data_IF_411358601675
#
_entry.id   IF_411358601675
#
_cell.length_a   1.000
_cell.length_b   1.000
_cell.length_c   1.000
_cell.angle_alpha   90.00
_cell.angle_beta   90.00
_cell.angle_gamma   90.00
#
_symmetry.space_group_name_H-M   'P 1'
#
loop_
_entity.id
_entity.type
_entity.pdbx_description
1 polymer ?
#
# COMPACT_ATOMS: atom_id res chain seq x y z
N UNK A 1 -0.84 26.24 0.27
CA UNK A 1 -0.38 24.92 0.38
C UNK A 1 -1.60 24.66 -0.28
N UNK A 2 -1.24 23.96 -1.38
CA UNK A 2 -1.74 23.65 -2.50
C UNK A 2 -2.48 22.16 -1.75
N UNK A 3 -3.77 21.66 -2.24
CA UNK A 3 -4.16 20.46 -1.86
C UNK A 3 -3.79 18.89 -2.61
N UNK A 4 -3.17 19.52 -3.81
CA UNK A 4 -2.55 18.16 -4.52
C UNK A 4 -1.14 17.29 -3.87
N UNK A 5 -0.58 18.62 -3.08
CA UNK A 5 1.03 18.45 -2.22
C UNK A 5 0.33 17.40 -1.06
N UNK A 6 -0.70 17.40 -1.01
CA UNK A 6 -1.40 16.70 0.57
C UNK A 6 -1.68 15.59 0.02
N UNK A 7 -2.25 15.36 -1.61
CA UNK A 7 -2.66 14.00 -1.99
C UNK A 7 -1.66 12.65 -2.28
N UNK A 8 -0.20 14.00 -2.70
CA UNK A 8 0.57 12.55 -3.27
C UNK A 8 1.30 12.30 -2.17
N UNK A 9 1.61 13.47 -1.27
CA UNK A 9 2.10 13.00 0.35
C UNK A 9 1.43 12.05 1.38
N UNK A 10 0.20 11.91 1.07
CA UNK A 10 -0.36 11.05 1.93
C UNK A 10 -0.32 9.43 1.23
N UNK A 11 -0.41 9.21 -0.05
CA UNK A 11 0.36 8.04 -0.98
C UNK A 11 1.64 7.60 -0.76
N UNK A 12 2.51 8.68 -0.65
CA UNK A 12 3.78 8.27 -0.08
C UNK A 12 4.40 7.72 1.05
N UNK A 13 3.46 8.80 2.29
CA UNK A 13 3.53 7.98 3.49
C UNK A 13 2.38 6.84 3.77
N UNK A 14 1.63 6.51 2.87
CA UNK A 14 0.94 4.49 2.67
C UNK A 14 2.07 3.84 2.46
N UNK A 15 2.97 4.26 1.01
CA UNK A 15 3.60 3.41 0.99
C UNK A 15 5.11 3.44 1.67
N UNK A 16 5.22 3.91 2.32
CA UNK A 16 6.50 4.06 3.71
C UNK A 16 5.56 3.03 4.61
N UNK A 17 4.55 3.16 4.96
CA UNK A 17 3.83 2.42 6.23
C UNK A 17 3.81 0.99 5.93
N UNK A 18 3.45 0.61 4.47
CA UNK A 18 2.99 -0.43 3.92
C UNK A 18 4.57 -1.37 4.35
N UNK A 19 5.78 -1.02 3.70
CA UNK A 19 7.30 -0.65 3.69
C UNK A 19 7.87 -1.34 5.23
N UNK A 20 7.23 -0.09 5.97
CA UNK A 20 7.53 -0.26 7.47
C UNK A 20 6.72 -1.97 8.34
N UNK A 21 5.51 -2.10 7.54
CA UNK A 21 4.98 -3.27 8.00
C UNK A 21 6.12 -4.67 7.41
N UNK A 22 6.20 -4.53 6.20
CA UNK A 22 7.30 -5.79 5.35
C UNK A 22 8.42 -5.57 6.38
N UNK A 23 8.87 -4.62 6.56
CA UNK A 23 10.38 -4.38 7.47
C UNK A 23 10.38 -5.34 9.26
N UNK A 24 9.03 -4.60 9.78
CA UNK A 24 8.92 -5.64 11.24
C UNK A 24 8.49 -7.21 11.23
N UNK A 25 7.74 -7.10 9.94
CA UNK A 25 7.44 -9.03 10.09
C UNK A 25 8.31 -9.55 9.54
N UNK A 26 9.52 -8.95 8.55
CA UNK A 26 10.58 -9.81 8.33
C UNK A 26 11.69 -9.66 9.52
N UNK A 27 11.81 -8.81 10.34
CA UNK A 27 12.47 -8.43 11.47
C UNK A 27 12.13 -9.47 13.10
N UNK A 28 10.86 -10.19 12.52
CA UNK A 28 9.84 -10.64 14.14
C UNK A 28 9.38 -9.42 14.88
N UNK A 29 9.24 -8.61 14.18
CA UNK A 29 8.89 -7.26 15.06
C UNK A 29 8.04 -6.83 15.29
N UNK A 30 6.82 -7.55 14.35
CA UNK A 30 5.37 -7.29 14.21
C UNK A 30 4.52 -8.45 14.21
N UNK A 31 3.68 -8.63 15.55
CA UNK A 31 3.33 -9.63 16.28
C UNK A 31 1.41 -9.45 15.72
N UNK A 32 0.85 -10.14 15.50
CA UNK A 32 -0.52 -10.43 15.48
C UNK A 32 -1.35 -11.62 15.31
N UNK A 33 -1.93 -11.65 15.93
CA UNK A 33 -2.94 -12.66 16.36
C UNK A 33 -3.56 -13.19 14.82
N UNK A 34 -4.31 -14.92 14.79
CA UNK A 34 -4.81 -15.10 13.41
C UNK A 34 -6.22 -14.22 13.25
N UNK A 35 -6.99 -14.11 14.03
CA UNK A 35 -8.29 -13.19 13.50
C UNK A 35 -8.21 -11.89 13.05
N UNK A 36 -6.86 -11.23 14.25
CA UNK A 36 -6.51 -9.73 13.14
C UNK A 36 -5.67 -9.79 12.03
N UNK A 37 -5.12 -10.89 12.03
CA UNK A 37 -4.14 -11.03 10.97
C UNK A 37 -5.10 -11.29 9.44
N UNK A 38 -6.24 -11.97 9.60
CA UNK A 38 -6.95 -12.19 8.23
C UNK A 38 -7.84 -11.04 7.99
N UNK A 39 -8.15 -10.20 8.99
CA UNK A 39 -8.70 -9.36 8.55
C UNK A 39 -7.80 -8.37 7.84
N UNK A 40 -6.71 -8.10 8.44
CA UNK A 40 -5.70 -6.95 8.11
C UNK A 40 -5.52 -7.80 6.28
N UNK A 41 -5.46 -8.97 5.90
CA UNK A 41 -5.01 -9.70 4.78
C UNK A 41 -6.14 -9.29 4.06
N UNK A 42 -7.45 -9.45 4.39
CA UNK A 42 -8.71 -8.78 3.63
C UNK A 42 -8.57 -7.31 3.12
N UNK A 43 -8.11 -6.74 4.00
CA UNK A 43 -8.31 -5.07 3.54
C UNK A 43 -6.68 -4.80 2.77
N UNK A 44 -6.14 -5.70 2.69
CA UNK A 44 -4.80 -4.97 1.66
C UNK A 44 -5.39 -6.08 0.63
N UNK A 45 -6.10 -6.91 0.53
CA UNK A 45 -6.62 -7.52 -1.00
C UNK A 45 -7.91 -6.56 -1.43
N UNK A 46 -8.58 -5.89 -0.51
CA UNK A 46 -9.71 -4.80 -1.48
C UNK A 46 -8.74 -3.55 -1.56
N UNK A 47 -7.84 -3.33 -0.53
CA UNK A 47 -6.68 -2.31 -1.27
C UNK A 47 -6.42 -2.74 -2.63
N UNK A 48 -5.71 -3.53 -2.88
CA UNK A 48 -5.39 -4.03 -4.12
C UNK A 48 -5.97 -4.36 -5.67
N UNK A 49 -7.66 -4.38 -5.14
CA UNK A 49 -8.41 -4.28 -6.26
C UNK A 49 -8.60 -2.46 -6.17
N UNK A 50 -8.95 -2.49 -5.53
CA UNK A 50 -8.87 -1.26 -5.61
C UNK A 50 -8.18 0.11 -6.17
N UNK A 51 -7.11 -0.33 -6.10
CA UNK A 51 -5.92 0.61 -6.79
C UNK A 51 -5.84 -0.14 -8.15
N UNK A 52 -5.96 -1.34 -8.70
CA UNK A 52 -6.47 -2.10 -9.78
C UNK A 52 -7.15 -0.77 -11.04
N UNK A 53 -8.17 -0.86 -10.04
CA UNK A 53 -9.20 0.15 -10.73
C UNK A 53 -9.32 1.52 -11.00
N UNK A 54 -8.34 2.47 -9.92
CA UNK A 54 -7.79 3.42 -10.01
C UNK A 54 -6.57 3.75 -11.33
N UNK A 55 -5.79 2.54 -11.07
CA UNK A 55 -5.20 2.41 -12.47
C UNK A 55 -5.64 3.09 -13.43
N UNK A 56 -6.76 1.95 -13.45
CA UNK A 56 -7.51 2.23 -15.12
C UNK A 56 -8.54 3.87 -15.53
N UNK A 57 -8.72 4.57 -13.93
CA UNK A 57 -8.91 5.95 -13.94
C UNK A 57 -7.67 7.08 -15.06
N UNK A 58 -6.61 6.83 -14.06
CA UNK A 58 -5.31 7.11 -14.19
C UNK A 58 -5.06 7.73 -15.67
N UNK A 59 -5.00 6.12 -16.46
CA UNK A 59 -5.05 6.04 -18.05
C UNK A 59 -6.04 7.46 -19.08
N UNK A 60 -7.18 7.50 -18.13
CA UNK A 60 -8.09 8.50 -18.96
C UNK A 60 -7.28 10.20 -18.49
N UNK A 61 -6.86 10.28 -17.70
CA UNK A 61 -6.51 11.55 -16.81
C UNK A 61 -5.13 12.27 -17.67
N UNK A 62 -4.33 10.90 -17.61
CA UNK A 62 -2.89 11.04 -18.48
C UNK A 62 -2.80 11.20 -20.12
N UNK A 63 -3.98 11.28 -20.65
CA UNK A 63 -4.03 11.92 -21.78
C UNK A 63 -4.09 13.46 -22.24
N UNK A 64 -4.05 13.75 -22.90
CA UNK A 64 -4.21 14.82 -23.76
C UNK A 64 -5.44 15.50 -23.77
N UNK A 65 -5.91 16.31 -22.74
CA UNK A 65 -6.64 16.76 -21.83
C UNK A 65 -7.21 17.59 -23.92
N UNK A 66 -8.77 17.20 -23.65
CA UNK A 66 -9.15 18.17 -24.96
C UNK A 66 -9.71 19.36 -24.89
N UNK A 67 -8.74 20.78 -24.42
CA UNK A 67 -9.06 21.59 -23.58
C UNK A 67 -8.51 22.91 -24.89
N UNK A 68 -8.72 22.80 -25.93
CA UNK A 68 -8.48 23.11 -27.42
C UNK A 68 -6.72 23.71 -27.28
N UNK A 69 -6.12 24.46 -28.27
CA UNK A 69 -5.15 25.25 -28.58
C UNK A 69 -4.91 26.65 -28.15
N UNK A 70 -5.73 26.92 -27.06
CA UNK A 70 -5.42 28.00 -26.11
C UNK A 70 -4.19 27.95 -25.62
N UNK A 71 -3.48 28.86 -25.05
CA UNK A 71 -1.97 28.70 -24.23
C UNK A 71 -2.48 28.28 -22.80
N UNK A 72 -3.83 28.59 -22.54
CA UNK A 72 -4.09 27.66 -21.29
C UNK A 72 -4.41 26.14 -21.11
N UNK A 73 -5.15 25.83 -21.86
CA UNK A 73 -5.60 25.20 -22.70
C UNK A 73 -4.19 23.87 -22.56
N UNK A 74 -3.26 24.40 -23.15
CA UNK A 74 -1.97 23.14 -23.85
C UNK A 74 -1.50 23.42 -22.13
N UNK A 75 -1.33 24.33 -21.23
CA UNK A 75 -0.53 24.57 -19.96
C UNK A 75 -1.38 23.42 -18.99
N UNK A 76 -2.71 23.54 -19.05
CA UNK A 76 -3.60 22.86 -18.30
C UNK A 76 -3.57 21.58 -18.25
N UNK A 77 -3.43 20.89 -20.10
CA UNK A 77 -3.78 19.70 -20.83
C UNK A 77 -1.96 18.61 -19.95
N UNK A 78 -0.48 19.86 -20.33
CA UNK A 78 0.90 19.64 -19.81
C UNK A 78 0.68 19.40 -18.37
N UNK A 79 -0.25 20.08 -17.39
CA UNK A 79 -0.52 20.01 -15.96
C UNK A 79 -0.40 18.73 -15.20
N UNK A 80 -1.70 18.24 -16.41
CA UNK A 80 -2.70 17.20 -16.01
C UNK A 80 -2.02 15.89 -15.94
N UNK A 81 -1.21 15.69 -17.41
CA UNK A 81 -0.28 14.55 -17.65
C UNK A 81 1.11 14.26 -16.71
N UNK A 82 1.55 15.64 -16.15
CA UNK A 82 2.56 15.81 -15.25
C UNK A 82 2.24 14.97 -14.36
N UNK A 83 1.26 15.47 -13.41
CA UNK A 83 0.53 14.91 -12.28
C UNK A 83 0.22 13.52 -12.56
N UNK A 84 -0.25 13.18 -13.36
CA UNK A 84 -0.70 11.62 -13.85
C UNK A 84 0.56 10.80 -13.80
N UNK A 85 1.24 10.87 -14.55
CA UNK A 85 2.28 9.76 -15.25
C UNK A 85 3.46 10.62 -15.69
N UNK A 86 3.54 11.66 -14.89
CA UNK A 86 5.17 12.71 -15.06
C UNK A 86 6.69 11.56 -14.10
N UNK A 87 7.02 12.12 -12.87
CA UNK A 87 7.76 11.41 -12.18
C UNK A 87 7.37 10.53 -10.89
N UNK A 88 8.06 10.36 -10.40
CA UNK A 88 8.35 9.24 -9.09
C UNK A 88 7.21 9.91 -7.65
N UNK A 89 6.28 10.89 -7.80
CA UNK A 89 5.51 11.97 -7.42
C UNK A 89 4.29 12.05 -7.95
N UNK A 90 4.48 11.17 -9.08
CA UNK A 90 3.38 11.45 -10.03
C UNK A 90 2.26 10.34 -9.60
N UNK A 91 0.96 10.49 -9.39
CA UNK A 91 -0.12 9.85 -8.99
C UNK A 91 0.24 8.00 -9.73
N UNK A 92 0.63 8.06 -11.06
CA UNK A 92 0.93 6.62 -11.73
C UNK A 92 1.79 5.78 -10.87
N UNK A 93 2.76 6.39 -10.37
CA UNK A 93 4.26 5.85 -10.25
C UNK A 93 3.80 5.59 -8.36
N UNK A 94 3.03 6.42 -8.11
CA UNK A 94 2.73 6.25 -6.53
C UNK A 94 2.33 5.36 -6.06
N UNK A 95 0.58 5.07 -7.06
CA UNK A 95 -0.60 4.07 -6.83
C UNK A 95 -0.13 2.36 -7.33
N UNK A 96 1.03 2.38 -8.82
CA UNK A 96 2.01 1.24 -8.73
C UNK A 96 2.89 0.83 -8.02
N UNK A 97 3.39 1.81 -6.86
CA UNK A 97 4.13 1.28 -6.19
C UNK A 97 3.53 0.70 -4.43
N UNK A 98 2.26 1.10 -4.48
CA UNK A 98 1.13 1.07 -3.51
C UNK A 98 0.66 -0.80 -3.90
N UNK A 99 0.35 -1.22 -5.39
CA UNK A 99 -0.30 -2.20 -5.79
C UNK A 99 0.63 -3.51 -5.41
N UNK A 100 2.42 -3.04 -5.57
CA UNK A 100 3.37 -3.77 -5.60
C UNK A 100 3.54 -4.09 -4.29
N UNK A 101 3.66 -3.27 -3.51
CA UNK A 101 3.92 -3.67 -1.80
C UNK A 101 2.77 -4.56 -1.18
N UNK A 102 1.08 -4.30 -1.80
CA UNK A 102 0.04 -4.77 -1.15
C UNK A 102 0.18 -5.79 -0.93
N UNK A 103 0.48 -7.50 -2.25
CA UNK A 103 0.65 -8.58 -1.58
C UNK A 103 1.76 -8.77 -1.02
N UNK A 104 2.92 -8.30 -1.19
CA UNK A 104 4.15 -8.53 0.20
C UNK A 104 3.53 -7.99 1.61
N UNK A 105 2.80 -7.09 1.57
CA UNK A 105 1.88 -6.69 3.11
C UNK A 105 1.25 -8.15 3.37
N UNK A 106 1.04 -8.78 2.35
CA UNK A 106 0.07 -10.24 2.71
C UNK A 106 0.53 -10.93 3.22
N UNK A 107 1.70 -11.34 2.56
CA UNK A 107 2.85 -12.49 2.83
C UNK A 107 3.22 -11.63 4.16
N UNK A 108 3.54 -10.82 4.66
CA UNK A 108 4.33 -10.39 5.44
C UNK A 108 3.26 -10.87 6.87
N UNK A 109 2.18 -10.34 7.04
CA UNK A 109 1.25 -10.27 7.78
C UNK A 109 1.09 -12.27 8.33
N UNK A 110 0.83 -12.85 7.09
CA UNK A 110 0.77 -14.74 6.87
C UNK A 110 2.01 -15.22 8.02
N UNK A 111 3.28 -14.48 7.41
CA UNK A 111 4.34 -14.83 8.00
C UNK A 111 4.52 -14.54 9.96
N UNK A 112 3.80 -13.38 9.68
CA UNK A 112 3.65 -12.76 11.47
C UNK A 112 2.80 -13.74 12.00
N UNK A 113 1.25 -13.74 11.89
CA UNK A 113 0.88 -14.85 12.24
C UNK A 113 1.27 -16.52 12.15
N UNK A 114 2.29 -16.54 11.49
CA UNK A 114 2.75 -18.36 11.98
C UNK A 114 3.92 -18.26 13.03
N UNK A 115 4.78 -16.84 13.43
CA UNK A 115 5.47 -16.60 14.03
C UNK A 115 4.82 -16.26 15.56
N UNK A 116 3.47 -15.51 15.19
CA UNK A 116 2.75 -15.97 16.65
C UNK A 116 1.84 -17.57 17.15
N UNK A 117 1.65 -17.99 16.40
CA UNK A 117 1.19 -19.39 16.86
C UNK A 117 2.41 -19.99 17.12
N UNK A 118 3.79 -20.21 16.56
CA UNK A 118 4.58 -21.02 17.10
C UNK A 118 5.16 -20.89 18.39
N UNK A 119 5.09 -19.58 18.78
CA UNK A 119 5.16 -18.84 20.16
C UNK A 119 4.38 -19.35 21.31
N UNK A 120 2.90 -18.89 20.49
CA UNK A 120 1.84 -19.59 21.38
C UNK A 120 2.55 -21.43 21.67
N UNK A 121 1.79 -22.46 21.19
CA UNK A 121 2.48 -23.41 21.01
C UNK A 121 3.53 -23.30 21.83
N UNK A 122 4.80 -23.00 21.89
CA UNK A 122 5.70 -23.37 22.86
C UNK A 122 5.90 -22.77 24.42
N UNK A 123 4.89 -21.43 24.35
CA UNK A 123 4.51 -21.29 25.69
C UNK A 123 3.79 -22.45 26.54
N UNK A 124 2.87 -22.82 25.67
CA UNK A 124 1.65 -23.73 26.01
C UNK A 124 2.56 -25.14 26.62
N UNK A 125 3.30 -25.48 26.02
CA UNK A 125 4.25 -26.87 25.86
C UNK A 125 5.35 -26.48 27.49
N UNK A 126 5.93 -25.58 27.73
CA UNK A 126 6.71 -25.07 28.90
C UNK A 126 5.62 -25.09 29.83
N UNK A 127 4.57 -24.62 29.77
CA UNK A 127 3.83 -24.44 30.95
C UNK A 127 3.19 -25.64 31.78
N UNK A 128 2.87 -26.20 30.72
CA UNK A 128 2.31 -27.93 31.13
C UNK A 128 3.35 -28.26 31.28
N UNK A 129 4.91 -28.61 31.51
CA UNK A 129 5.88 -29.01 32.15
C UNK A 129 6.14 -29.02 33.33
N UNK A 130 5.98 -27.25 33.53
CA UNK A 130 6.09 -26.78 35.15
C UNK A 130 5.15 -27.58 35.74
N UNK A 131 3.74 -27.78 35.68
CA UNK A 131 2.57 -27.83 36.36
C UNK A 131 2.31 -29.47 36.79
N UNK A 132 3.38 -30.46 36.01
CA UNK A 132 3.12 -32.19 36.31
C UNK A 132 4.56 -32.03 37.58
#
# INVERSE_FOLDING_TARGET
MNDDQNLTGNLSATNDAMQGIITAADNGQFVITPDAGDELIKIFQELGDYLQDTLASIDIVKRDTPLGHSPAGEAISAFNKQVASGDDESFEHLINSMRENTPKVVEAIKKSITTYQQTDEQNQQTINETTE
#
